data_IF_076784643538
#
_entry.id   IF_076784643538
#
_cell.length_a   1.000
_cell.length_b   1.000
_cell.length_c   1.000
_cell.angle_alpha   90.00
_cell.angle_beta   90.00
_cell.angle_gamma   90.00
#
_symmetry.space_group_name_H-M   'P 1'
#
loop_
_entity.id
_entity.type
_entity.pdbx_description
1 polymer ?
#
# COMPACT_ATOMS: atom_id res chain seq x y z
N UNK A 1 42.35 16.25 11.21
CA UNK A 1 41.49 16.69 9.36
C UNK A 1 40.01 15.35 9.58
N UNK A 2 39.01 15.70 10.50
CA UNK A 2 38.07 14.20 10.64
C UNK A 2 36.85 14.73 10.81
N UNK A 3 36.57 15.77 10.26
CA UNK A 3 34.79 16.64 10.34
C UNK A 3 34.42 16.63 8.76
N UNK A 4 35.41 16.61 7.53
CA UNK A 4 34.74 16.71 6.21
C UNK A 4 34.43 15.76 5.85
N UNK A 5 34.42 14.75 6.43
CA UNK A 5 33.57 12.85 6.01
C UNK A 5 31.97 12.96 6.37
N UNK A 6 31.70 13.35 7.41
CA UNK A 6 30.61 13.55 7.81
C UNK A 6 29.22 14.97 7.11
N UNK A 7 29.71 15.59 6.62
CA UNK A 7 28.94 16.27 5.70
C UNK A 7 28.74 15.66 4.39
N UNK A 8 29.48 14.72 3.78
CA UNK A 8 29.37 14.36 2.56
C UNK A 8 28.04 13.32 2.55
N UNK A 9 28.18 12.53 3.97
CA UNK A 9 27.05 11.57 3.51
C UNK A 9 25.53 12.03 3.50
N UNK A 10 26.09 13.16 4.45
CA UNK A 10 24.30 13.76 4.45
C UNK A 10 23.72 14.25 3.22
N UNK A 11 24.74 14.01 2.19
CA UNK A 11 24.06 15.11 1.03
C UNK A 11 23.62 13.82 -0.35
N UNK A 12 24.46 12.72 -0.49
CA UNK A 12 23.85 11.62 -1.30
C UNK A 12 22.39 10.81 -1.39
N UNK A 13 21.90 11.11 0.14
CA UNK A 13 20.52 10.44 -0.24
C UNK A 13 19.74 11.72 -0.84
N UNK A 14 19.74 12.95 -0.27
CA UNK A 14 19.09 14.25 -0.94
C UNK A 14 19.55 14.08 -2.11
N UNK A 15 20.23 13.89 -3.07
CA UNK A 15 20.18 13.80 -4.33
C UNK A 15 19.14 13.10 -4.97
N UNK A 16 19.01 11.92 -4.63
CA UNK A 16 18.15 10.78 -5.22
C UNK A 16 16.94 10.50 -3.77
N UNK A 17 16.26 11.40 -3.71
CA UNK A 17 15.04 11.45 -2.45
C UNK A 17 14.08 11.48 -3.29
N UNK A 18 13.70 11.37 -4.50
CA UNK A 18 12.66 11.48 -5.40
C UNK A 18 12.58 9.80 -5.73
N UNK A 19 13.75 9.01 -5.67
CA UNK A 19 13.36 7.49 -6.33
C UNK A 19 13.19 6.91 -4.78
N UNK A 20 13.31 7.51 -4.14
CA UNK A 20 13.12 6.42 -2.67
C UNK A 20 11.38 6.39 -2.52
N UNK A 21 11.16 5.19 -2.52
CA UNK A 21 9.81 4.71 -1.68
C UNK A 21 9.54 4.35 -0.60
N UNK A 22 8.29 6.00 -0.02
CA UNK A 22 8.25 5.94 1.15
C UNK A 22 7.47 4.87 1.58
N UNK A 23 8.41 4.11 3.00
CA UNK A 23 8.18 2.73 3.79
C UNK A 23 7.48 3.15 5.16
N UNK A 24 6.24 2.94 5.47
CA UNK A 24 5.61 3.31 6.93
C UNK A 24 6.68 2.56 7.99
N UNK A 25 7.74 1.66 7.97
CA UNK A 25 8.45 1.28 8.91
C UNK A 25 9.70 2.11 8.40
N UNK A 26 9.70 2.91 7.78
CA UNK A 26 11.09 3.51 7.32
C UNK A 26 12.28 2.55 7.00
N UNK A 27 13.39 2.90 6.60
CA UNK A 27 14.27 2.56 5.86
C UNK A 27 15.89 2.61 6.61
N UNK A 28 17.24 1.86 6.47
CA UNK A 28 18.30 1.57 7.33
C UNK A 28 19.25 2.76 6.40
N UNK A 29 19.65 3.84 6.80
CA UNK A 29 20.43 4.57 6.22
C UNK A 29 21.75 3.95 5.15
N UNK A 30 22.19 3.32 6.28
CA UNK A 30 23.48 2.28 5.61
C UNK A 30 23.36 1.77 4.10
N UNK A 31 21.89 0.91 3.78
CA UNK A 31 21.36 0.42 2.88
C UNK A 31 21.33 1.43 1.20
N UNK A 32 20.71 2.59 2.50
CA UNK A 32 19.91 3.65 1.15
C UNK A 32 21.27 4.47 0.85
N UNK A 33 22.19 4.38 1.31
CA UNK A 33 23.45 5.19 0.54
C UNK A 33 24.27 4.18 -0.39
N UNK A 34 24.30 3.20 -0.01
CA UNK A 34 25.06 2.06 -0.64
C UNK A 34 23.71 1.72 -2.03
N UNK A 35 22.71 1.84 -1.65
CA UNK A 35 21.93 1.89 -3.15
C UNK A 35 22.04 2.47 -3.95
N UNK A 36 22.18 4.12 -3.30
CA UNK A 36 21.97 5.23 -4.05
C UNK A 36 23.55 5.82 -4.75
N UNK A 37 24.20 5.45 -4.49
CA UNK A 37 25.68 5.46 -4.89
C UNK A 37 26.17 4.66 -6.42
N UNK A 38 26.38 6.26 -6.80
CA UNK A 38 26.33 6.30 -8.06
C UNK A 38 27.78 5.33 -8.86
N UNK A 39 27.20 4.08 -9.50
CA UNK A 39 28.00 3.39 -10.21
C UNK A 39 28.38 2.38 -9.47
N UNK A 40 28.12 1.96 -8.39
CA UNK A 40 28.77 0.52 -7.72
C UNK A 40 28.17 -0.77 -8.29
N UNK A 41 29.08 -1.05 -9.63
CA UNK A 41 28.96 -2.49 -10.02
C UNK A 41 29.46 -3.19 -8.83
N UNK A 42 30.30 -3.41 -7.65
CA UNK A 42 30.07 -4.03 -7.40
C UNK A 42 28.96 -4.13 -5.93
N UNK A 43 28.10 -3.07 -5.67
CA UNK A 43 26.93 -3.30 -4.97
C UNK A 43 25.51 -4.09 -5.78
N UNK A 44 25.90 -3.97 -7.12
CA UNK A 44 24.79 -4.66 -8.13
C UNK A 44 24.99 -5.91 -8.09
N UNK A 45 26.85 -6.26 -8.21
CA UNK A 45 27.17 -8.13 -8.24
C UNK A 45 27.09 -8.55 -6.60
N UNK A 46 26.94 -7.57 -5.73
CA UNK A 46 26.57 -7.91 -3.96
C UNK A 46 25.46 -8.05 -4.10
N UNK A 47 24.29 -7.48 -4.41
CA UNK A 47 22.84 -7.94 -4.64
C UNK A 47 22.64 -9.05 -5.28
N UNK A 48 23.23 -9.23 -6.41
CA UNK A 48 23.12 -10.29 -7.34
C UNK A 48 23.22 -11.51 -7.14
N UNK A 49 24.28 -11.36 -6.00
CA UNK A 49 24.96 -12.69 -5.18
C UNK A 49 24.29 -13.16 -4.08
N UNK A 50 23.83 -12.03 -3.25
CA UNK A 50 22.57 -12.33 -1.77
C UNK A 50 21.13 -12.84 -2.46
N UNK A 51 20.67 -12.09 -3.72
CA UNK A 51 19.83 -12.59 -4.04
C UNK A 51 19.76 -14.24 -4.90
N UNK A 52 20.83 -14.45 -5.21
CA UNK A 52 21.38 -15.80 -5.40
C UNK A 52 21.64 -16.83 -3.99
N UNK A 53 22.19 -16.57 -3.17
CA UNK A 53 21.82 -17.42 -1.91
C UNK A 53 20.28 -17.57 -1.34
N UNK A 54 19.74 -16.17 -1.42
CA UNK A 54 17.96 -16.49 -0.73
C UNK A 54 17.68 -17.60 -1.81
N UNK A 55 17.67 -17.75 -2.85
CA UNK A 55 17.06 -18.36 -3.97
C UNK A 55 17.78 -20.21 -3.96
N UNK A 56 18.85 -20.37 -3.41
CA UNK A 56 19.39 -21.41 -3.27
C UNK A 56 18.93 -22.10 -1.71
N UNK A 57 18.86 -21.02 -0.52
CA UNK A 57 18.35 -21.55 0.19
C UNK A 57 17.20 -21.91 0.36
N UNK A 58 15.95 -21.09 -0.20
CA UNK A 58 14.74 -21.24 -0.22
C UNK A 58 14.28 -22.87 -0.67
N UNK A 59 15.61 -23.11 -1.96
CA UNK A 59 15.49 -24.47 -2.77
C UNK A 59 15.88 -25.45 -1.52
N UNK A 60 16.69 -25.79 -1.25
CA UNK A 60 17.39 -26.51 0.26
C UNK A 60 16.96 -26.06 1.16
N UNK A 61 16.21 -25.46 1.69
CA UNK A 61 15.57 -25.85 3.24
C UNK A 61 15.28 -26.91 3.59
N UNK A 62 16.14 -27.77 4.50
CA UNK A 62 15.22 -28.22 5.31
C UNK A 62 14.34 -28.79 6.83
N UNK A 63 14.95 -27.22 7.81
CA UNK A 63 14.39 -27.00 8.46
C UNK A 63 12.57 -26.48 8.46
N UNK A 64 11.89 -26.69 10.04
CA UNK A 64 10.72 -26.52 10.00
C UNK A 64 9.88 -25.27 10.27
N UNK A 65 10.55 -24.33 9.58
CA UNK A 65 9.77 -22.83 9.63
C UNK A 65 10.69 -22.20 8.09
N UNK A 66 10.02 -23.09 7.16
CA UNK A 66 10.43 -21.94 5.37
C UNK A 66 9.93 -20.73 5.24
N UNK A 67 8.67 -20.24 6.49
CA UNK A 67 8.18 -19.04 5.91
C UNK A 67 9.06 -18.28 6.23
N UNK A 68 10.27 -18.57 7.60
CA UNK A 68 11.11 -17.61 8.22
C UNK A 68 12.49 -16.85 7.02
N UNK A 69 12.32 -18.12 6.13
CA UNK A 69 13.68 -17.61 4.87
C UNK A 69 12.62 -17.14 4.43
N UNK A 70 11.62 -17.03 3.63
CA UNK A 70 10.94 -16.05 2.77
C UNK A 70 10.71 -14.89 3.25
N UNK A 71 10.51 -14.64 4.66
CA UNK A 71 10.21 -13.52 5.51
C UNK A 71 11.50 -12.57 5.59
N UNK A 72 12.08 -13.24 5.73
CA UNK A 72 14.01 -12.89 5.17
C UNK A 72 14.58 -12.38 4.26
N UNK A 73 14.29 -12.92 3.03
CA UNK A 73 14.21 -12.72 2.17
C UNK A 73 13.41 -11.43 1.46
N UNK A 74 12.31 -11.34 1.74
CA UNK A 74 10.89 -10.38 1.64
C UNK A 74 11.97 -8.89 2.17
N UNK A 75 11.91 -8.86 3.23
CA UNK A 75 12.76 -7.67 4.45
C UNK A 75 13.91 -7.23 3.78
N UNK A 76 14.99 -8.37 3.02
CA UNK A 76 15.77 -8.23 2.36
C UNK A 76 15.92 -7.29 0.96
N UNK A 77 14.65 -7.54 -0.16
CA UNK A 77 14.47 -7.02 -1.43
C UNK A 77 14.02 -5.25 -0.65
N UNK A 78 13.07 -5.43 0.08
CA UNK A 78 12.96 -4.10 0.58
C UNK A 78 13.34 -3.25 1.12
N UNK A 79 14.60 -3.23 1.64
CA UNK A 79 15.75 -2.85 2.12
C UNK A 79 17.19 -2.55 1.22
N UNK A 80 16.81 -3.08 0.51
CA UNK A 80 18.43 -2.94 -0.76
C UNK A 80 17.61 -2.66 -2.36
N UNK A 81 16.31 -2.68 -2.38
CA UNK A 81 15.97 -1.78 -3.72
C UNK A 81 14.82 -0.56 -3.11
N UNK A 82 15.40 0.36 -2.89
CA UNK A 82 14.80 1.71 -2.99
C UNK A 82 13.53 2.42 -3.66
N UNK A 83 13.47 1.87 -4.84
CA UNK A 83 13.22 2.39 -5.99
C UNK A 83 11.75 1.41 -6.26
N UNK A 84 11.35 0.20 -5.15
CA UNK A 84 11.08 -0.76 -5.59
C UNK A 84 11.43 -1.98 -6.32
N UNK A 85 11.23 -3.03 -6.74
CA UNK A 85 11.80 -4.42 -7.39
C UNK A 85 10.35 -4.61 -8.23
N UNK A 86 10.75 -5.18 -9.43
CA UNK A 86 9.83 -5.65 -10.00
C UNK A 86 9.44 -6.72 -9.56
N UNK A 87 10.19 -7.92 -9.31
CA UNK A 87 10.36 -9.30 -8.81
C UNK A 87 9.65 -8.99 -7.11
N UNK A 88 9.29 -8.23 -6.66
CA UNK A 88 8.71 -8.02 -5.05
C UNK A 88 7.79 -8.83 -5.73
N UNK A 89 6.56 -8.45 -6.20
CA UNK A 89 5.08 -8.75 -6.20
C UNK A 89 5.68 -10.44 -6.78
N UNK A 90 6.39 -10.36 -7.67
CA UNK A 90 6.21 -12.01 -8.16
C UNK A 90 6.79 -13.13 -7.22
N UNK A 91 7.67 -12.55 -6.03
CA UNK A 91 8.19 -13.03 -4.68
C UNK A 91 7.01 -13.29 -3.21
N UNK A 92 5.99 -11.99 -3.75
CA UNK A 92 5.26 -11.79 -2.75
C UNK A 92 4.05 -12.98 -3.03
N UNK A 93 3.55 -13.02 -4.80
CA UNK A 93 2.94 -14.42 -4.74
C UNK A 93 3.23 -15.37 -4.67
N UNK A 94 4.55 -16.34 -5.09
CA UNK A 94 5.02 -17.40 -4.70
C UNK A 94 5.26 -17.36 -3.52
N UNK A 95 5.48 -16.77 -2.70
CA UNK A 95 5.13 -17.51 -0.91
C UNK A 95 3.73 -17.45 -0.99
N UNK A 96 2.65 -16.73 -0.87
CA UNK A 96 1.81 -16.83 -0.70
C UNK A 96 0.73 -18.16 -0.84
N UNK A 97 1.08 -17.94 -2.38
CA UNK A 97 0.94 -19.59 -3.04
C UNK A 97 1.46 -20.75 -2.23
N UNK A 98 2.68 -20.44 -1.88
CA UNK A 98 3.09 -21.68 -1.45
C UNK A 98 2.23 -22.06 0.09
N UNK A 99 2.22 -21.03 1.05
CA UNK A 99 1.66 -21.23 2.33
C UNK A 99 0.26 -21.16 2.49
N UNK A 100 -0.36 -20.57 1.27
CA UNK A 100 -1.97 -20.35 1.73
C UNK A 100 -2.32 -21.67 1.94
N UNK A 101 -2.45 -23.01 1.78
CA UNK A 101 -2.86 -24.34 2.58
C UNK A 101 -2.19 -24.67 3.69
N UNK A 102 -0.92 -24.29 4.66
CA UNK A 102 -0.24 -24.66 5.39
C UNK A 102 -0.90 -23.75 6.61
N UNK A 103 -1.96 -24.54 7.62
CA UNK A 103 -2.56 -24.09 8.73
C UNK A 103 -1.48 -23.73 9.66
N UNK A 104 -0.76 -24.30 9.41
CA UNK A 104 0.29 -23.40 10.88
C UNK A 104 0.92 -22.15 10.75
N UNK A 105 0.77 -21.12 9.75
CA UNK A 105 0.87 -20.21 9.05
C UNK A 105 -0.43 -19.43 9.03
N UNK A 106 -1.62 -19.90 9.42
CA UNK A 106 -2.93 -19.22 9.19
C UNK A 106 -3.11 -18.01 10.56
N UNK A 107 -2.40 -17.76 11.56
CA UNK A 107 -1.75 -16.68 12.43
C UNK A 107 -0.95 -15.94 12.95
N UNK A 108 0.01 -16.51 11.95
CA UNK A 108 1.57 -15.94 11.91
C UNK A 108 1.15 -14.60 11.64
N UNK A 109 2.03 -14.13 12.55
CA UNK A 109 2.10 -12.33 12.33
C UNK A 109 3.24 -12.08 11.23
N UNK A 110 4.08 -12.80 10.97
CA UNK A 110 5.19 -12.80 9.25
C UNK A 110 4.50 -12.98 8.35
N UNK A 111 3.25 -13.96 8.39
CA UNK A 111 2.66 -14.12 7.49
C UNK A 111 1.71 -13.13 7.01
N UNK A 112 1.23 -12.61 8.43
CA UNK A 112 0.26 -11.45 7.55
C UNK A 112 0.95 -10.46 7.03
N UNK A 113 2.15 -9.57 8.05
CA UNK A 113 3.01 -8.70 7.42
C UNK A 113 2.95 -8.84 5.73
N UNK A 114 3.29 -10.11 5.17
CA UNK A 114 3.78 -10.40 3.82
C UNK A 114 2.32 -10.28 3.12
N UNK A 115 1.05 -10.46 3.65
CA UNK A 115 0.05 -10.10 3.15
C UNK A 115 -0.52 -8.75 3.17
N UNK A 116 -0.02 -7.92 3.92
CA UNK A 116 -0.43 -6.17 3.37
C UNK A 116 0.82 -6.10 2.57
N UNK A 117 1.46 -5.97 2.76
CA UNK A 117 2.38 -5.55 1.79
C UNK A 117 2.49 -6.28 0.50
N UNK A 118 1.64 -7.34 0.23
CA UNK A 118 1.12 -7.68 -1.05
C UNK A 118 -0.28 -7.16 -1.42
N UNK A 119 -1.13 -6.21 -0.29
CA UNK A 119 -2.13 -5.53 -0.50
C UNK A 119 -1.56 -4.21 -0.96
N UNK A 120 -0.57 -3.47 -0.47
CA UNK A 120 -0.36 -2.01 -1.24
C UNK A 120 0.13 -2.32 -2.13
N UNK A 121 0.80 -3.56 -2.98
CA UNK A 121 1.10 -3.34 -4.58
C UNK A 121 0.13 -3.97 -5.23
N UNK A 122 -1.33 -4.34 -4.88
CA UNK A 122 -2.95 -4.09 -5.70
C UNK A 122 -3.48 -3.10 -5.90
N UNK A 123 -4.02 -3.19 -7.07
CA UNK A 123 -5.02 -2.19 -7.46
C UNK A 123 -5.81 -1.69 -6.22
N UNK A 124 -6.74 -2.63 -5.75
CA UNK A 124 -7.67 -2.25 -4.95
C UNK A 124 -7.61 -3.78 -3.87
N UNK A 125 -6.94 -2.82 -2.61
CA UNK A 125 -6.09 -3.30 -1.50
C UNK A 125 -7.65 -4.32 -1.01
N UNK A 126 -8.43 -3.46 -0.49
CA UNK A 126 -10.15 -4.09 0.00
C UNK A 126 -10.45 -5.70 -0.49
N UNK A 127 -10.13 -5.93 -1.56
CA UNK A 127 -9.99 -7.23 -2.13
C UNK A 127 -9.22 -8.29 -1.10
N UNK A 128 -8.15 -8.13 -1.05
CA UNK A 128 -7.02 -9.19 -0.38
C UNK A 128 -7.53 -9.34 1.23
N UNK A 129 -8.11 -7.79 1.62
CA UNK A 129 -8.13 -8.05 3.10
C UNK A 129 -9.89 -8.69 3.13
N UNK A 130 -10.83 -8.62 2.35
CA UNK A 130 -11.74 -9.42 1.87
C UNK A 130 -11.64 -10.97 2.07
N UNK A 131 -10.69 -11.50 1.16
CA UNK A 131 -10.02 -12.43 1.16
C UNK A 131 -9.55 -13.44 1.97
N UNK A 132 -8.71 -12.58 3.26
CA UNK A 132 -8.25 -12.85 3.87
C UNK A 132 -9.45 -13.42 5.38
N UNK A 133 -10.36 -12.17 5.39
CA UNK A 133 -11.23 -12.47 6.37
C UNK A 133 -12.28 -13.94 5.98
N UNK A 134 -12.91 -13.87 4.43
CA UNK A 134 -13.34 -14.77 4.03
C UNK A 134 -12.80 -16.34 4.86
N UNK A 135 -11.22 -16.30 4.33
CA UNK A 135 -10.63 -17.73 5.09
C UNK A 135 -10.15 -17.70 6.34
N UNK A 136 -10.73 -16.87 7.02
CA UNK A 136 -10.72 -17.00 8.33
C UNK A 136 -8.98 -17.07 9.12
N UNK A 137 -8.67 -16.03 7.98
CA UNK A 137 -7.15 -15.76 8.33
C UNK A 137 -6.49 -14.68 9.21
N UNK A 138 -5.79 -14.75 9.81
CA UNK A 138 -5.34 -13.80 11.11
C UNK A 138 -5.86 -13.16 11.70
N UNK A 139 -7.49 -13.80 11.70
CA UNK A 139 -8.52 -13.14 12.47
C UNK A 139 -8.26 -12.93 13.91
N UNK A 140 -7.41 -13.19 14.43
CA UNK A 140 -6.92 -13.14 15.97
C UNK A 140 -5.76 -11.82 16.51
N UNK A 141 -5.58 -11.57 14.78
CA UNK A 141 -4.12 -10.12 14.68
C UNK A 141 -5.20 -9.07 15.20
N UNK A 142 -4.83 -8.52 15.73
CA UNK A 142 -5.07 -6.57 15.42
C UNK A 142 -4.62 -6.12 14.04
N UNK A 143 -3.61 -6.31 13.99
CA UNK A 143 -2.43 -5.55 12.71
C UNK A 143 -3.92 -5.84 11.54
N UNK A 144 -4.54 -7.06 11.39
CA UNK A 144 -5.47 -7.47 9.91
C UNK A 144 -6.70 -5.91 10.25
N UNK A 145 -7.06 -6.03 11.48
CA UNK A 145 -8.06 -5.06 11.33
C UNK A 145 -7.87 -3.41 10.98
N UNK A 146 -6.88 -3.25 12.04
CA UNK A 146 -5.76 -2.35 11.84
C UNK A 146 -5.60 -1.20 10.19
N UNK A 147 -5.05 -2.37 9.49
CA UNK A 147 -5.17 -2.48 8.15
C UNK A 147 -5.87 -2.10 7.40
N UNK A 148 -7.05 -3.03 7.32
CA UNK A 148 -8.00 -3.10 6.67
C UNK A 148 -8.91 -2.07 6.91
N UNK A 149 -9.16 -1.29 8.07
CA UNK A 149 -9.90 -0.33 8.37
C UNK A 149 -9.49 0.91 8.11
N UNK A 150 -7.84 1.27 8.31
CA UNK A 150 -7.05 1.94 7.26
C UNK A 150 -7.59 2.63 5.85
N UNK A 151 -7.46 0.92 5.21
CA UNK A 151 -7.08 1.06 3.84
C UNK A 151 -8.53 1.70 3.15
N UNK A 152 -10.20 1.17 4.20
CA UNK A 152 -11.47 1.49 4.09
C UNK A 152 -11.67 3.01 4.00
N UNK A 153 -10.99 3.62 5.27
CA UNK A 153 -10.72 4.83 5.63
C UNK A 153 -10.49 5.75 4.43
N UNK A 154 -9.61 5.25 3.56
CA UNK A 154 -8.85 5.65 2.76
C UNK A 154 -9.30 5.66 1.25
N UNK A 155 -10.43 5.59 1.17
CA UNK A 155 -11.26 4.68 0.62
C UNK A 155 -12.68 5.61 0.57
N UNK A 156 -13.04 6.45 1.67
CA UNK A 156 -13.70 7.21 2.05
C UNK A 156 -15.21 6.50 2.86
N UNK A 157 -14.90 4.82 2.87
CA UNK A 157 -16.31 3.92 3.67
C UNK A 157 -15.66 4.10 4.56
N UNK A 158 -15.92 5.55 5.46
CA UNK A 158 -16.05 5.11 7.51
C UNK A 158 -17.06 4.43 7.70
N UNK A 159 -18.29 3.82 7.26
CA UNK A 159 -19.11 2.76 8.37
C UNK A 159 -18.41 1.37 8.07
N UNK A 160 -17.95 0.61 6.52
CA UNK A 160 -17.27 -0.40 6.87
C UNK A 160 -15.94 -0.35 7.99
N UNK A 161 -15.27 0.76 7.73
CA UNK A 161 -14.07 0.55 8.41
C UNK A 161 -14.59 0.87 9.88
N UNK A 162 -15.48 1.75 10.50
CA UNK A 162 -15.91 1.27 11.83
C UNK A 162 -16.87 -0.34 11.85
N UNK A 163 -17.36 -0.69 11.04
CA UNK A 163 -17.71 -2.12 11.54
C UNK A 163 -16.27 -3.54 11.06
N UNK A 164 -14.91 -2.97 10.66
CA UNK A 164 -14.32 -4.10 10.66
C UNK A 164 -13.59 -3.68 12.08
N UNK A 165 -13.48 -2.38 12.90
CA UNK A 165 -12.83 -2.46 14.10
C UNK A 165 -13.41 -2.50 14.55
N UNK A 166 -14.89 -2.87 15.37
CA UNK A 166 -15.78 -3.38 15.88
C UNK A 166 -15.76 -5.24 16.07
N UNK A 167 -15.72 -5.28 14.94
CA UNK A 167 -15.53 -6.90 14.59
C UNK A 167 -13.80 -7.32 14.58
N UNK A 168 -13.27 -7.25 14.60
CA UNK A 168 -11.65 -7.24 15.71
C UNK A 168 -11.72 -6.96 16.75
N UNK A 169 -12.80 -6.12 17.36
CA UNK A 169 -12.73 -6.08 18.88
C UNK A 169 -13.42 -7.00 18.82
N UNK A 170 -14.67 -7.96 18.95
CA UNK A 170 -15.41 -8.59 19.41
C UNK A 170 -14.80 -9.78 18.91
N UNK A 171 -14.21 -10.15 17.99
CA UNK A 171 -13.27 -11.44 18.35
C UNK A 171 -11.94 -11.31 19.01
N UNK A 172 -11.72 -10.51 19.86
CA UNK A 172 -10.62 -10.51 20.61
C UNK A 172 -9.17 -10.57 20.26
N UNK A 173 -9.09 -9.90 18.91
CA UNK A 173 -8.09 -9.58 18.45
C UNK A 173 -6.99 -9.10 18.90
N UNK A 174 -5.57 -9.39 19.16
CA UNK A 174 -4.02 -9.18 19.96
C UNK A 174 -3.31 -8.10 19.19
N UNK A 175 -3.03 -7.31 19.88
CA UNK A 175 -2.89 -6.73 20.98
C UNK A 175 -4.06 -6.05 20.89
N UNK A 176 -5.27 -5.99 21.75
CA UNK A 176 -6.41 -5.81 21.66
C UNK A 176 -6.68 -3.94 22.58
N UNK A 177 -5.55 -3.64 22.76
CA UNK A 177 -5.12 -2.40 23.57
C UNK A 177 -5.02 -1.47 22.17
N UNK A 178 -4.41 -2.17 21.69
CA UNK A 178 -4.17 -0.99 20.25
C UNK A 178 -5.07 -1.22 19.27
N UNK A 179 -5.61 -2.34 19.16
CA UNK A 179 -7.00 -1.94 18.14
C UNK A 179 -7.76 -0.89 18.84
N UNK A 180 -8.28 -0.95 20.41
CA UNK A 180 -9.09 -0.01 20.73
C UNK A 180 -8.46 1.44 20.87
N UNK A 181 -7.32 1.35 20.66
CA UNK A 181 -6.82 2.88 20.95
C UNK A 181 -6.88 3.55 18.70
N UNK A 182 -6.55 2.37 17.99
CA UNK A 182 -6.45 3.12 16.64
C UNK A 182 -7.82 3.04 16.66
N UNK A 183 -9.43 2.81 17.02
CA UNK A 183 -10.45 3.10 16.81
C UNK A 183 -11.03 4.33 17.52
N UNK A 184 -10.37 4.42 18.38
CA UNK A 184 -10.97 6.07 19.18
C UNK A 184 -10.01 6.68 18.24
N UNK A 185 -8.88 6.50 18.09
CA UNK A 185 -8.26 7.41 16.78
C UNK A 185 -8.51 7.78 15.72
N UNK A 186 -9.52 6.72 15.07
CA UNK A 186 -10.54 6.68 13.74
C UNK A 186 -12.01 7.29 14.16
N UNK A 187 -12.35 7.29 15.08
CA UNK A 187 -13.39 8.20 15.48
C UNK A 187 -13.60 9.50 15.85
N UNK A 188 -12.17 9.87 16.51
CA UNK A 188 -11.94 11.56 16.29
C UNK A 188 -11.71 11.70 14.99
N UNK A 189 -10.92 11.32 14.06
CA UNK A 189 -10.65 11.78 12.82
C UNK A 189 -11.92 11.91 11.90
N UNK A 190 -12.78 10.71 11.89
CA UNK A 190 -14.48 10.72 11.73
C UNK A 190 -15.18 12.43 12.10
N UNK A 191 -15.20 12.41 13.41
CA UNK A 191 -15.63 13.49 13.84
C UNK A 191 -15.12 14.86 13.59
N UNK A 192 -13.82 15.11 13.17
CA UNK A 192 -13.56 16.17 12.46
C UNK A 192 -14.05 16.48 11.65
N UNK A 193 -13.98 15.32 10.25
CA UNK A 193 -14.76 15.25 8.98
C UNK A 193 -15.95 15.81 9.43
N UNK A 194 -16.43 15.29 9.85
CA UNK A 194 -17.94 15.96 9.96
C UNK A 194 -18.15 17.09 10.26
N UNK A 195 -17.76 17.58 11.24
CA UNK A 195 -17.75 18.93 11.79
C UNK A 195 -17.18 20.00 10.58
N UNK A 196 -15.75 19.96 9.92
CA UNK A 196 -15.62 20.15 8.83
C UNK A 196 -16.54 20.56 7.75
N UNK A 197 -17.19 19.76 7.69
CA UNK A 197 -17.91 19.55 6.14
C UNK A 197 -19.61 19.73 6.80
N UNK A 198 -19.95 19.82 8.26
CA UNK A 198 -21.02 20.45 8.62
C UNK A 198 -21.22 21.90 9.10
N UNK A 199 -20.03 22.68 8.13
CA UNK A 199 -20.26 24.24 8.13
C UNK A 199 -21.10 24.71 7.14
N UNK A 200 -22.08 25.44 7.05
CA UNK A 200 -22.71 25.70 5.90
C UNK A 200 -21.85 27.19 5.38
N UNK A 201 -21.17 27.01 4.44
CA UNK A 201 -20.75 28.06 3.74
C UNK A 201 -22.04 28.56 2.83
N UNK A 202 -22.03 29.46 3.93
CA UNK A 202 -22.95 31.05 3.38
C UNK A 202 -21.94 31.86 3.38
N UNK A 203 -21.23 32.14 1.87
CA UNK A 203 -21.27 32.97 1.55
C UNK A 203 -20.86 33.45 -0.17
N UNK A 204 -21.71 33.19 -0.67
CA UNK A 204 -21.79 33.96 -2.59
C UNK A 204 -21.05 32.74 -3.29
N UNK A 205 -21.62 31.61 -3.46
CA UNK A 205 -21.64 30.76 -4.92
C UNK A 205 -21.89 31.81 -6.11
N UNK A 206 -21.49 32.53 -7.02
CA UNK A 206 -22.19 33.43 -7.98
C UNK A 206 -22.64 31.58 -8.64
N UNK A 207 -23.44 31.54 -9.58
CA UNK A 207 -23.89 30.87 -10.09
C UNK A 207 -23.15 30.11 -10.99
N UNK A 208 -22.27 29.61 -11.35
CA UNK A 208 -21.03 28.81 -12.03
C UNK A 208 -21.83 27.58 -12.54
N UNK A 209 -21.89 27.70 -14.05
CA UNK A 209 -22.41 26.77 -14.97
C UNK A 209 -22.24 25.24 -14.33
N UNK A 210 -22.96 24.24 -13.13
CA UNK A 210 -22.33 23.15 -13.05
C UNK A 210 -23.22 22.29 -14.07
N UNK A 211 -21.87 21.25 -14.50
CA UNK A 211 -22.47 20.29 -15.53
C UNK A 211 -23.58 19.29 -15.17
N UNK A 212 -24.18 19.28 -16.33
CA UNK A 212 -25.45 18.67 -16.46
C UNK A 212 -25.46 17.57 -17.18
N UNK A 213 -25.69 16.24 -16.28
CA UNK A 213 -25.32 14.70 -16.67
C UNK A 213 -26.05 14.82 -17.83
N UNK A 214 -26.22 14.46 -18.94
CA UNK A 214 -26.91 14.23 -20.36
C UNK A 214 -27.68 15.44 -20.71
N UNK A 215 -27.20 16.72 -20.25
CA UNK A 215 -27.52 17.89 -20.59
C UNK A 215 -27.64 17.93 -21.98
N UNK A 216 -29.12 18.43 -22.76
CA UNK A 216 -29.71 18.54 -23.81
C UNK A 216 -28.99 19.61 -24.35
N UNK A 217 -28.24 19.66 -25.33
CA UNK A 217 -27.58 20.53 -26.57
C UNK A 217 -28.83 21.39 -26.53
N UNK A 218 -28.01 22.91 -26.69
CA UNK A 218 -29.02 24.24 -27.04
C UNK A 218 -29.33 23.93 -28.51
N UNK A 219 -30.13 24.24 -29.13
CA UNK A 219 -30.70 24.39 -30.29
C UNK A 219 -30.49 25.93 -30.57
N UNK A 220 -29.58 26.71 -31.72
CA UNK A 220 -29.38 27.44 -32.37
C UNK A 220 -30.11 28.11 -33.38
N UNK A 221 -30.57 29.07 -33.74
CA UNK A 221 -31.31 29.59 -35.01
C UNK A 221 -32.84 29.31 -35.27
N UNK A 222 -33.41 30.34 -35.94
CA UNK A 222 -35.02 30.29 -36.32
C UNK A 222 -35.68 28.73 -36.84
N UNK A 223 -34.60 28.08 -37.22
CA UNK A 223 -35.54 26.40 -37.34
C UNK A 223 -34.93 25.34 -36.53
N UNK A 224 -34.53 25.94 -35.54
CA UNK A 224 -33.73 24.62 -34.02
C UNK A 224 -32.83 23.89 -34.64
N UNK A 225 -31.73 24.24 -35.01
CA UNK A 225 -31.31 22.63 -35.36
C UNK A 225 -29.82 23.08 -34.27
N UNK A 226 -29.70 21.67 -34.59
CA UNK A 226 -28.27 21.05 -33.55
C UNK A 226 -27.40 20.87 -34.22
N UNK A 227 -26.34 21.39 -34.87
CA UNK A 227 -24.93 21.08 -35.45
C UNK A 227 -24.45 19.95 -34.74
N UNK A 228 -24.25 18.89 -35.71
CA UNK A 228 -23.63 17.58 -35.32
C UNK A 228 -21.97 17.93 -35.32
N UNK A 229 -21.26 18.70 -34.21
CA UNK A 229 -19.69 18.63 -34.22
C UNK A 229 -19.32 17.33 -33.32
N UNK A 230 -18.46 16.69 -34.40
CA UNK A 230 -18.13 15.63 -33.26
C UNK A 230 -16.85 15.70 -32.68
N UNK A 231 -16.83 15.89 -31.44
CA UNK A 231 -15.75 16.16 -30.68
C UNK A 231 -14.65 15.40 -29.95
N UNK A 232 -14.49 13.90 -30.57
CA UNK A 232 -13.77 13.12 -30.16
C UNK A 232 -13.20 12.44 -31.15
N UNK A 233 -11.97 11.71 -30.74
CA UNK A 233 -11.36 11.19 -32.28
C UNK A 233 -11.77 10.19 -32.42
N UNK A 234 -12.20 9.51 -33.88
CA UNK A 234 -12.58 8.30 -34.13
C UNK A 234 -11.79 7.11 -33.89
N UNK A 235 -12.09 6.35 -32.55
CA UNK A 235 -11.43 5.20 -32.85
C UNK A 235 -11.51 3.94 -33.69
N UNK A 236 -10.92 3.85 -34.75
CA UNK A 236 -10.85 2.90 -36.00
C UNK A 236 -10.34 1.53 -35.30
N UNK A 237 -11.40 0.86 -35.63
CA UNK A 237 -11.08 -1.17 -35.14
C UNK A 237 -10.58 -1.43 -36.51
N UNK A 238 -9.37 -1.55 -36.72
CA UNK A 238 -8.77 -2.68 -37.78
C UNK A 238 -9.15 -4.26 -36.75
#
# INVERSE_FOLDING_TARGET
MSAETNLSNSTEWELSKENVQPLKSGRKVANLTAALAPSSCDYQSKISREKQLFETEIRTYEGDDPLQVWYSYIVWICENFPTGCRDQSTLLERCISLFKDVDKYKHDERYLKIWIQYADLCTDPIDVYDYMHSQSMFSKLAKLYESWAYNLERQGNYKKADEVYTLGINRGAQPMEVLTRQHKAFERRLSEFISTNDSPDDINQENDPQRVALGGLKKHGKKGTVGAQRTGHGVTSE
#
